data_IF_615069544460
#
_entry.id   IF_615069544460
#
_cell.length_a   1.000
_cell.length_b   1.000
_cell.length_c   1.000
_cell.angle_alpha   90.00
_cell.angle_beta   90.00
_cell.angle_gamma   90.00
#
_symmetry.space_group_name_H-M   'P 1'
#
loop_
_entity.id
_entity.type
_entity.pdbx_description
1 polymer ?
#
# COMPACT_ATOMS: atom_id res chain seq x y z
N UNK A 1 37.48 -39.43 -17.49
CA UNK A 1 36.80 -39.54 -16.03
C UNK A 1 36.66 -38.15 -15.95
N UNK A 2 35.29 -37.96 -15.91
CA UNK A 2 33.99 -36.90 -16.09
C UNK A 2 34.18 -36.30 -14.48
N UNK A 3 34.63 -35.05 -13.79
CA UNK A 3 34.77 -33.99 -13.01
C UNK A 3 33.64 -33.22 -13.30
N UNK A 4 32.30 -33.69 -13.47
CA UNK A 4 31.36 -32.21 -13.49
C UNK A 4 30.19 -32.57 -12.31
N UNK A 5 30.30 -31.05 -12.18
CA UNK A 5 28.70 -30.78 -11.35
C UNK A 5 28.61 -31.28 -10.39
N UNK A 6 29.07 -31.01 -8.92
CA UNK A 6 28.31 -30.65 -7.61
C UNK A 6 28.40 -29.16 -7.44
N UNK A 7 29.63 -28.70 -7.84
CA UNK A 7 29.54 -26.84 -7.34
C UNK A 7 28.28 -26.47 -7.76
N UNK A 8 27.83 -26.77 -9.37
CA UNK A 8 26.82 -26.16 -10.08
C UNK A 8 25.27 -26.30 -9.47
N UNK A 9 25.62 -27.40 -8.70
CA UNK A 9 24.08 -27.68 -8.29
C UNK A 9 23.16 -26.63 -7.03
N UNK A 10 24.83 -26.75 -6.23
CA UNK A 10 24.62 -26.13 -4.78
C UNK A 10 24.24 -24.65 -5.64
N UNK A 11 25.43 -23.85 -6.12
CA UNK A 11 25.47 -22.55 -6.43
C UNK A 11 24.19 -22.59 -7.40
N UNK A 12 23.64 -23.46 -8.03
CA UNK A 12 22.04 -23.13 -8.08
C UNK A 12 21.04 -22.75 -7.39
N UNK A 13 20.80 -23.89 -6.21
CA UNK A 13 20.03 -23.69 -5.03
C UNK A 13 20.32 -21.92 -4.00
N UNK A 14 21.85 -21.89 -4.17
CA UNK A 14 22.09 -20.64 -3.43
C UNK A 14 21.43 -19.53 -4.35
N UNK A 15 21.52 -19.38 -5.64
CA UNK A 15 20.97 -18.75 -6.69
C UNK A 15 19.50 -18.52 -6.41
N UNK A 16 18.73 -19.30 -6.00
CA UNK A 16 17.14 -19.42 -6.17
C UNK A 16 16.95 -19.03 -4.94
N UNK A 17 17.55 -19.35 -4.10
CA UNK A 17 17.50 -18.45 -2.69
C UNK A 17 17.52 -17.11 -2.45
N UNK A 18 18.97 -16.47 -2.95
CA UNK A 18 18.74 -15.41 -2.94
C UNK A 18 18.07 -14.79 -3.66
N UNK A 19 17.60 -15.10 -5.10
CA UNK A 19 16.20 -14.28 -5.89
C UNK A 19 15.01 -14.89 -5.16
N UNK A 20 15.12 -15.41 -4.32
CA UNK A 20 13.30 -15.68 -3.64
C UNK A 20 13.79 -14.72 -1.91
N UNK A 21 14.74 -14.76 -1.96
CA UNK A 21 15.04 -13.37 -0.48
C UNK A 21 14.43 -12.13 -0.85
N UNK A 22 15.37 -11.72 -2.07
CA UNK A 22 15.43 -10.65 -2.70
C UNK A 22 13.71 -9.97 -3.01
N UNK A 23 12.87 -11.07 -3.78
CA UNK A 23 11.67 -11.05 -4.23
C UNK A 23 10.79 -10.51 -2.77
N UNK A 24 11.10 -11.34 -2.06
CA UNK A 24 10.05 -11.29 -0.39
C UNK A 24 10.79 -10.18 0.12
N UNK A 25 11.68 -9.88 0.19
CA UNK A 25 11.99 -8.51 0.92
C UNK A 25 11.34 -7.25 0.12
N UNK A 26 11.74 -7.26 -1.36
CA UNK A 26 10.81 -6.44 -1.97
C UNK A 26 9.56 -6.34 -1.57
N UNK A 27 9.02 -7.56 -1.67
CA UNK A 27 7.55 -7.52 -1.58
C UNK A 27 6.78 -6.82 -0.27
N UNK A 28 7.53 -7.33 0.76
CA UNK A 28 7.69 -6.78 2.17
C UNK A 28 7.45 -5.45 2.22
N UNK A 29 8.78 -4.86 1.57
CA UNK A 29 8.90 -3.73 1.65
C UNK A 29 7.81 -2.54 0.64
N UNK A 30 7.42 -3.20 -0.05
CA UNK A 30 6.19 -1.96 -1.05
C UNK A 30 5.34 -2.63 0.00
N UNK A 31 4.49 -3.29 0.09
CA UNK A 31 3.51 -3.50 1.06
C UNK A 31 3.21 -2.51 2.49
N UNK A 32 4.91 -2.80 2.79
CA UNK A 32 4.73 -2.20 4.32
C UNK A 32 4.92 -0.42 3.71
N UNK A 33 4.87 0.31 2.43
CA UNK A 33 5.06 1.67 2.03
C UNK A 33 3.33 1.73 1.71
N UNK A 34 3.20 0.59 1.45
CA UNK A 34 1.45 1.04 1.10
C UNK A 34 0.98 1.00 2.27
N UNK A 35 0.98 0.44 3.19
CA UNK A 35 0.17 0.06 4.31
C UNK A 35 0.06 1.33 5.08
N UNK A 36 2.04 1.83 5.30
CA UNK A 36 2.21 3.38 5.80
C UNK A 36 1.45 4.46 5.36
N UNK A 37 0.99 4.07 3.94
CA UNK A 37 0.29 5.45 3.31
C UNK A 37 -0.76 5.05 3.02
N UNK A 38 -2.00 4.32 3.53
CA UNK A 38 -3.31 3.87 3.31
C UNK A 38 -3.76 4.83 3.10
N UNK A 39 -3.94 5.86 3.81
CA UNK A 39 -4.80 7.31 3.14
C UNK A 39 -4.41 7.96 1.93
N UNK A 40 -3.38 7.78 1.45
CA UNK A 40 -2.78 8.30 0.01
C UNK A 40 -3.41 6.90 -0.69
N UNK A 41 -3.37 5.80 -0.10
CA UNK A 41 -4.10 5.14 -1.77
C UNK A 41 -5.11 4.99 -1.29
N UNK A 42 -5.85 5.64 -0.26
CA UNK A 42 -7.52 5.23 -0.50
C UNK A 42 -7.89 6.91 -1.28
N UNK A 43 -7.13 7.88 -1.21
CA UNK A 43 -7.24 9.10 -1.64
C UNK A 43 -7.44 8.96 -3.13
N UNK A 44 -6.16 8.32 -3.64
CA UNK A 44 -5.96 7.81 -5.20
C UNK A 44 -7.40 6.92 -5.83
N UNK A 45 -7.73 6.03 -4.93
CA UNK A 45 -8.66 5.23 -5.17
C UNK A 45 -9.95 6.00 -5.40
N UNK A 46 -10.19 6.81 -4.56
CA UNK A 46 -11.31 7.68 -4.74
C UNK A 46 -11.44 8.31 -6.36
N UNK A 47 -10.23 9.01 -6.66
CA UNK A 47 -10.14 9.91 -7.26
C UNK A 47 -10.43 9.03 -8.78
N UNK A 48 -9.60 8.12 -8.62
CA UNK A 48 -9.62 6.29 -9.79
C UNK A 48 -10.79 6.07 -10.27
N UNK A 49 -12.39 5.81 -9.31
CA UNK A 49 -13.25 5.74 -9.28
C UNK A 49 -14.17 6.73 -10.33
N UNK A 50 -13.62 7.73 -9.98
CA UNK A 50 -14.15 9.39 -10.57
C UNK A 50 -13.83 9.79 -11.70
N UNK A 51 -12.62 9.50 -11.79
CA UNK A 51 -11.77 9.41 -13.39
C UNK A 51 -11.00 8.33 -14.04
N UNK A 52 -11.11 7.42 -14.71
CA UNK A 52 -10.53 6.29 -15.14
C UNK A 52 -8.87 6.50 -14.88
N UNK A 53 -8.52 8.05 -15.34
CA UNK A 53 -6.76 7.78 -15.22
C UNK A 53 -6.85 8.72 -14.56
N UNK A 54 -5.29 9.02 -13.92
CA UNK A 54 -4.53 10.02 -13.46
C UNK A 54 -3.34 10.19 -14.09
N UNK A 55 -3.01 11.41 -14.28
CA UNK A 55 -1.39 11.73 -15.18
C UNK A 55 -0.73 11.70 -13.70
N UNK A 56 0.86 11.78 -13.68
CA UNK A 56 1.91 12.33 -12.85
C UNK A 56 1.83 13.11 -11.82
N UNK A 57 1.31 13.84 -12.39
CA UNK A 57 1.56 15.44 -11.38
C UNK A 57 -0.07 15.40 -11.16
N UNK A 58 -0.76 14.63 -11.21
CA UNK A 58 -2.56 14.52 -10.44
C UNK A 58 -1.53 13.79 -9.17
N UNK A 59 -1.18 12.65 -9.35
CA UNK A 59 -0.74 11.49 -7.98
C UNK A 59 0.05 12.29 -7.41
N UNK A 60 0.95 13.01 -7.95
CA UNK A 60 1.45 13.78 -6.90
C UNK A 60 0.94 14.70 -6.23
N UNK A 61 0.16 15.29 -6.89
CA UNK A 61 -0.73 16.24 -6.17
C UNK A 61 -1.70 15.80 -5.05
N UNK A 62 -2.46 14.57 -5.34
CA UNK A 62 -2.73 14.04 -4.07
C UNK A 62 -2.23 13.15 -3.53
N UNK A 63 -0.88 13.20 -3.38
CA UNK A 63 0.05 12.66 -2.52
C UNK A 63 0.68 13.74 -1.59
N UNK A 64 0.63 15.29 -2.21
CA UNK A 64 1.58 16.22 -1.32
C UNK A 64 0.03 16.92 -0.74
N UNK A 65 -1.08 16.94 -0.97
CA UNK A 65 -2.22 17.52 -0.20
C UNK A 65 -2.77 16.62 0.36
N UNK A 66 -2.98 14.84 0.25
CA UNK A 66 -3.56 14.37 1.26
C UNK A 66 -4.73 13.72 1.02
N UNK A 67 -5.57 14.45 0.27
CA UNK A 67 -6.69 14.61 -0.04
C UNK A 67 -7.06 14.51 -1.59
N UNK A 68 -8.13 13.82 -1.90
CA UNK A 68 -8.33 13.70 -3.56
C UNK A 68 -9.28 14.68 -4.06
N UNK A 69 -8.90 15.16 -5.52
CA UNK A 69 -8.40 16.49 -5.91
C UNK A 69 -10.09 15.91 -6.85
N UNK A 70 -10.58 14.47 -6.96
CA UNK A 70 -11.81 14.69 -7.78
C UNK A 70 -12.86 13.73 -6.69
N UNK A 71 -13.87 13.99 -6.93
CA UNK A 71 -15.12 13.18 -6.42
C UNK A 71 -15.31 14.45 -5.07
N UNK A 72 -16.50 14.10 -4.69
CA UNK A 72 -17.30 14.84 -3.51
C UNK A 72 -16.61 14.20 -2.25
N UNK A 73 -15.74 15.30 -1.54
CA UNK A 73 -15.24 15.26 -0.23
C UNK A 73 -15.92 14.46 1.09
N UNK A 74 -16.96 13.66 0.82
CA UNK A 74 -18.29 13.10 1.46
C UNK A 74 -17.88 11.96 2.47
N UNK A 75 -16.93 11.75 2.83
CA UNK A 75 -15.96 10.91 3.74
C UNK A 75 -15.59 11.30 5.24
N UNK A 76 -15.87 12.77 5.30
CA UNK A 76 -14.96 13.52 6.22
C UNK A 76 -16.04 13.85 7.55
N UNK A 77 -17.51 13.67 7.03
CA UNK A 77 -18.36 13.41 8.40
C UNK A 77 -18.55 12.20 8.70
N UNK A 78 -18.39 11.05 8.12
CA UNK A 78 -18.56 9.76 8.78
C UNK A 78 -17.28 9.29 9.88
N UNK A 79 -16.14 9.91 10.07
CA UNK A 79 -15.22 9.77 10.96
C UNK A 79 -15.36 10.44 12.11
N UNK A 80 -15.55 11.58 11.69
CA UNK A 80 -16.36 12.20 12.92
C UNK A 80 -17.32 12.26 14.14
N UNK A 81 -18.59 11.51 13.57
CA UNK A 81 -19.73 10.65 13.76
C UNK A 81 -19.74 9.36 14.73
N UNK A 82 -19.04 8.77 14.19
CA UNK A 82 -18.30 7.60 15.02
C UNK A 82 -17.70 7.94 16.45
N UNK A 83 -17.10 9.19 17.16
CA UNK A 83 -16.38 9.33 17.97
C UNK A 83 -16.84 10.32 18.73
N UNK A 84 -17.74 10.54 18.36
CA UNK A 84 -19.31 12.14 18.94
C UNK A 84 -20.58 10.92 19.58
N UNK A 85 -20.25 9.79 19.28
CA UNK A 85 -21.77 8.85 20.22
C UNK A 85 -21.31 8.39 20.93
N UNK A 86 -20.85 8.52 22.34
CA UNK A 86 -20.51 7.91 23.96
C UNK A 86 -21.49 9.13 24.57
N UNK A 87 -22.49 9.33 24.86
CA UNK A 87 -23.05 10.22 25.48
C UNK A 87 -23.32 9.21 27.17
N UNK A 88 -22.57 9.69 27.90
CA UNK A 88 -22.55 9.07 29.11
C UNK A 88 -24.02 9.23 29.77
N UNK A 89 -24.63 7.75 30.36
CA UNK A 89 -25.65 7.99 31.05
C UNK A 89 -26.16 6.91 31.63
N UNK A 90 -25.95 6.00 32.32
CA UNK A 90 -27.05 4.99 33.32
C UNK A 90 -26.96 4.47 34.85
N UNK A 91 -26.78 6.06 35.24
CA UNK A 91 -26.90 5.52 36.71
C UNK A 91 -28.46 5.65 36.34
N UNK A 92 -29.05 5.06 37.26
CA UNK A 92 -30.17 4.92 38.12
C UNK A 92 -30.44 3.68 38.78
#
# INVERSE_FOLDING_TARGET
IATHKNYSEATAVEIDTEIRRIVDQSYAKAHAILLDNLQNLHNLSECLIEKENLTGAEVDEIIAAGTPIYGHAQNKQAAEEATAQQPADLQA
#
